data_IF_331429822907
#
_entry.id   IF_331429822907
#
_cell.length_a   1.000
_cell.length_b   1.000
_cell.length_c   1.000
_cell.angle_alpha   90.00
_cell.angle_beta   90.00
_cell.angle_gamma   90.00
#
_symmetry.space_group_name_H-M   'P 1'
#
loop_
_entity.id
_entity.type
_entity.pdbx_description
1 polymer ?
#
# COMPACT_ATOMS: atom_id res chain seq x y z
N UNK A 1 -19.36 -12.28 35.03
CA UNK A 1 -19.55 -13.05 34.05
C UNK A 1 -20.61 -11.38 33.18
N UNK A 2 -20.53 -10.35 33.88
CA UNK A 2 -21.25 -9.29 33.47
C UNK A 2 -20.29 -8.12 32.69
N UNK A 3 -19.01 -7.89 34.04
CA UNK A 3 -17.41 -7.39 33.40
C UNK A 3 -17.52 -7.32 31.55
N UNK A 4 -17.30 -8.29 31.01
CA UNK A 4 -17.22 -7.92 29.64
C UNK A 4 -18.57 -7.02 28.61
N UNK A 5 -19.13 -6.86 29.45
CA UNK A 5 -20.51 -6.46 28.70
C UNK A 5 -20.26 -4.33 28.54
N UNK A 6 -19.13 -4.13 30.24
CA UNK A 6 -18.88 -2.85 30.44
C UNK A 6 -17.06 -2.96 30.27
N UNK A 7 -16.73 -3.64 29.51
CA UNK A 7 -15.57 -3.78 28.69
C UNK A 7 -15.05 -2.64 27.85
N UNK A 8 -14.03 -1.50 27.94
CA UNK A 8 -13.65 -0.42 27.36
C UNK A 8 -12.99 -1.51 25.88
N UNK A 9 -14.02 -1.03 24.78
CA UNK A 9 -13.35 -1.24 23.49
C UNK A 9 -11.77 -0.36 23.47
N UNK A 10 -10.82 -1.19 23.08
CA UNK A 10 -9.47 -0.49 22.28
C UNK A 10 -9.66 -0.53 20.40
N UNK A 11 -9.60 0.41 20.47
CA UNK A 11 -9.37 0.89 19.09
C UNK A 11 -7.50 0.39 18.41
N UNK A 12 -7.65 -0.84 17.62
CA UNK A 12 -6.40 -1.37 17.30
C UNK A 12 -6.46 -1.51 15.66
N UNK A 13 -5.28 -1.01 15.42
CA UNK A 13 -4.70 -1.38 13.63
C UNK A 13 -4.10 -2.29 13.49
N UNK A 14 -4.71 -3.22 12.98
CA UNK A 14 -4.23 -4.25 11.90
C UNK A 14 -2.65 -3.91 11.20
N UNK A 15 -1.22 -4.64 10.98
CA UNK A 15 -0.35 -4.05 10.79
C UNK A 15 1.06 -3.58 11.84
N UNK A 16 0.37 -4.52 12.85
CA UNK A 16 1.42 -3.98 13.74
C UNK A 16 2.31 -5.12 14.78
N UNK A 17 2.64 -6.05 13.88
CA UNK A 17 3.81 -6.74 14.57
C UNK A 17 3.69 -7.74 15.86
N UNK A 18 2.30 -8.02 16.00
CA UNK A 18 2.37 -8.79 16.77
C UNK A 18 2.72 -10.27 16.81
N UNK A 19 2.33 -10.71 16.01
CA UNK A 19 1.69 -10.99 14.61
C UNK A 19 0.13 -11.09 14.93
N UNK A 20 -0.69 -10.19 14.39
CA UNK A 20 -2.05 -10.08 14.49
C UNK A 20 -2.78 -11.11 13.90
N UNK A 21 -2.76 -11.19 12.82
CA UNK A 21 -2.88 -12.24 11.33
C UNK A 21 -3.72 -11.42 10.41
N UNK A 22 -4.02 -10.68 10.63
CA UNK A 22 -5.60 -9.60 9.97
C UNK A 22 -3.79 -8.47 9.08
N UNK A 23 -4.20 -9.17 7.78
CA UNK A 23 -3.42 -7.91 7.00
C UNK A 23 -4.23 -7.86 5.35
N UNK A 24 -4.27 -6.60 5.04
CA UNK A 24 -4.75 -6.55 3.95
C UNK A 24 -3.85 -5.84 2.65
N UNK A 25 -3.69 -5.89 1.20
CA UNK A 25 -3.26 -5.19 0.51
C UNK A 25 -3.94 -3.94 0.55
N UNK A 26 -5.35 -4.01 0.58
CA UNK A 26 -6.58 -2.87 0.26
C UNK A 26 -5.58 -1.53 0.93
N UNK A 27 -4.70 -1.94 2.47
CA UNK A 27 -4.24 -0.71 3.00
C UNK A 27 -3.18 0.50 1.88
N UNK A 28 -2.26 -0.74 0.91
CA UNK A 28 -1.29 -0.56 0.19
C UNK A 28 -2.27 0.20 -0.63
N UNK A 29 -3.51 -0.12 -1.83
CA UNK A 29 -3.57 0.06 -2.77
C UNK A 29 -4.60 1.43 -2.39
N UNK A 30 -5.47 1.88 -1.18
CA UNK A 30 -5.80 3.19 -1.12
C UNK A 30 -5.02 4.21 -1.03
N UNK A 31 -3.78 3.66 -0.66
CA UNK A 31 -3.13 4.71 -0.51
C UNK A 31 -2.19 4.98 -2.20
N UNK A 32 -2.22 4.62 -2.62
CA UNK A 32 -1.76 3.88 -4.08
C UNK A 32 -2.55 5.16 -5.46
N UNK A 33 -3.75 4.92 -4.41
CA UNK A 33 -4.87 5.78 -5.60
C UNK A 33 -4.97 7.20 -5.17
N UNK A 34 -4.64 7.54 -4.06
CA UNK A 34 -4.56 8.59 -3.81
C UNK A 34 -3.53 9.31 -4.02
N UNK A 35 -2.15 8.43 -4.14
CA UNK A 35 -1.59 9.00 -5.11
C UNK A 35 -1.66 9.64 -6.56
N UNK A 36 -1.70 8.39 -7.41
CA UNK A 36 -2.88 8.82 -8.64
C UNK A 36 -3.96 9.71 -8.32
N UNK A 37 -4.77 9.98 -7.77
CA UNK A 37 -5.71 10.68 -7.83
C UNK A 37 -5.34 12.36 -7.47
N UNK A 38 -4.24 12.09 -6.92
CA UNK A 38 -3.40 13.47 -6.63
C UNK A 38 -2.84 14.43 -7.92
N UNK A 39 -2.15 13.01 -8.35
CA UNK A 39 -1.36 13.55 -9.86
C UNK A 39 -2.79 13.85 -10.37
N UNK A 40 -3.65 13.06 -10.75
CA UNK A 40 -5.18 13.53 -12.00
C UNK A 40 -5.01 15.04 -11.13
N UNK A 41 -5.24 15.35 -10.27
CA UNK A 41 -5.83 16.89 -9.52
C UNK A 41 -4.71 17.70 -9.80
N UNK A 42 -3.73 17.28 -10.04
CA UNK A 42 -2.41 17.97 -10.58
C UNK A 42 -2.34 18.30 -12.11
N UNK A 43 -2.73 18.05 -13.06
CA UNK A 43 -3.01 18.07 -14.19
C UNK A 43 -4.24 18.93 -14.66
N UNK A 44 -5.26 19.48 -13.64
CA UNK A 44 -6.34 20.23 -13.73
C UNK A 44 -5.99 21.96 -13.40
N UNK A 45 -4.65 21.95 -12.00
CA UNK A 45 -5.01 23.19 -11.47
C UNK A 45 -3.09 23.74 -11.08
N UNK A 46 -2.73 24.23 -11.99
CA UNK A 46 -1.41 25.42 -11.91
C UNK A 46 -1.55 26.01 -11.06
N UNK A 47 -2.05 26.21 -9.84
CA UNK A 47 -1.86 27.22 -9.21
C UNK A 47 -0.63 26.64 -7.76
N UNK A 48 0.58 27.60 -7.65
CA UNK A 48 1.79 26.97 -6.84
C UNK A 48 1.30 26.86 -5.92
N UNK A 49 0.37 27.10 -5.01
CA UNK A 49 -0.49 26.69 -3.81
C UNK A 49 -0.53 25.18 -3.62
N UNK A 50 -1.30 25.39 -4.88
CA UNK A 50 -2.29 23.91 -4.51
C UNK A 50 -1.25 22.65 -5.38
N UNK A 51 -0.15 22.95 -5.86
CA UNK A 51 1.14 22.14 -6.93
C UNK A 51 1.86 21.89 -5.30
N UNK A 52 2.15 23.01 -4.56
CA UNK A 52 2.90 22.32 -3.52
C UNK A 52 2.37 21.44 -2.41
N UNK A 53 1.10 21.65 -2.25
CA UNK A 53 0.50 20.97 -1.33
C UNK A 53 0.11 19.31 -1.45
N UNK A 54 -0.30 19.49 -3.32
CA UNK A 54 -0.34 18.15 -3.89
C UNK A 54 1.08 17.44 -3.75
N UNK A 55 2.12 18.24 -4.36
CA UNK A 55 3.69 17.43 -4.25
C UNK A 55 3.57 16.73 -2.52
N UNK A 56 3.41 17.18 -1.55
CA UNK A 56 3.44 17.02 -0.04
C UNK A 56 2.81 15.99 0.28
N UNK A 57 1.39 15.80 0.31
CA UNK A 57 0.47 15.26 0.27
C UNK A 57 0.75 13.70 -0.15
N UNK A 58 1.11 13.70 -1.72
CA UNK A 58 1.57 13.02 -2.80
C UNK A 58 2.79 12.04 -2.34
N UNK A 59 3.56 12.60 -1.39
CA UNK A 59 4.86 12.06 -0.90
C UNK A 59 4.57 11.02 0.38
N UNK A 60 3.68 11.82 1.06
CA UNK A 60 3.30 11.07 2.11
C UNK A 60 2.63 9.38 2.21
N UNK A 61 1.67 10.06 0.97
CA UNK A 61 0.86 8.51 0.79
C UNK A 61 1.56 7.38 0.06
N UNK A 62 2.18 7.87 -0.73
CA UNK A 62 3.36 7.11 -1.10
C UNK A 62 4.39 6.28 -0.83
N UNK A 63 4.88 7.28 0.85
CA UNK A 63 5.38 6.70 1.60
C UNK A 63 4.86 5.50 2.70
N UNK A 64 3.29 5.92 3.05
CA UNK A 64 2.53 4.83 3.33
C UNK A 64 2.05 3.77 2.71
N UNK A 65 2.22 3.83 1.48
CA UNK A 65 1.79 2.84 0.14
C UNK A 65 3.56 1.83 0.35
N UNK A 66 4.23 2.71 0.29
CA UNK A 66 5.80 1.54 0.12
C UNK A 66 5.67 0.81 1.66
N UNK A 67 5.18 1.58 2.55
CA UNK A 67 5.66 1.28 4.42
C UNK A 67 4.65 -0.66 3.97
N UNK A 68 3.02 -0.15 3.43
CA UNK A 68 2.44 -1.03 3.55
C UNK A 68 2.84 -2.74 2.95
N UNK A 69 2.95 -2.18 1.51
CA UNK A 69 3.50 -3.16 0.75
C UNK A 69 5.00 -4.25 1.28
N UNK A 70 6.00 -3.19 2.33
CA UNK A 70 6.79 -4.12 2.87
C UNK A 70 6.55 -4.78 3.89
N UNK A 71 5.49 -4.23 4.71
CA UNK A 71 5.44 -5.27 5.48
C UNK A 71 4.14 -6.41 5.17
N UNK A 72 3.81 -6.27 3.88
CA UNK A 72 3.26 -7.51 3.60
C UNK A 72 4.23 -8.72 3.27
N UNK A 73 5.58 -8.17 2.55
CA UNK A 73 6.75 -8.75 1.90
C UNK A 73 7.15 -9.11 3.44
N UNK A 74 7.62 -8.93 4.59
CA UNK A 74 8.75 -8.89 5.43
C UNK A 74 7.08 -9.76 6.53
N UNK A 75 6.26 -9.89 6.45
CA UNK A 75 5.33 -9.89 7.88
C UNK A 75 4.32 -10.99 7.56
N UNK A 76 3.59 -10.91 6.08
CA UNK A 76 2.64 -11.56 5.60
C UNK A 76 3.03 -12.67 5.30
N UNK A 77 4.26 -12.05 4.20
CA UNK A 77 5.04 -13.43 2.83
C UNK A 77 5.67 -14.36 3.91
N UNK A 78 5.53 -15.67 3.75
CA UNK A 78 6.85 -16.69 4.43
C UNK A 78 7.36 -18.19 3.44
N UNK A 79 8.13 -18.26 3.51
CA UNK A 79 9.35 -19.42 2.87
C UNK A 79 8.32 -20.44 1.64
N UNK A 80 7.50 -20.48 2.00
CA UNK A 80 6.50 -21.62 1.21
C UNK A 80 6.20 -20.59 0.40
N UNK A 81 5.58 -19.47 0.53
CA UNK A 81 5.22 -18.33 -0.33
C UNK A 81 5.94 -18.14 -1.67
N UNK A 82 7.42 -17.78 -1.44
CA UNK A 82 8.48 -17.46 -2.03
C UNK A 82 8.59 -18.72 -3.18
N UNK A 83 8.39 -19.72 -2.60
CA UNK A 83 8.94 -21.39 -3.31
C UNK A 83 7.74 -21.34 -3.98
N UNK A 84 6.58 -20.82 -3.99
CA UNK A 84 5.37 -21.06 -5.13
C UNK A 84 5.32 -20.11 -5.99
N UNK A 85 5.57 -18.59 -5.62
CA UNK A 85 6.15 -17.71 -6.74
C UNK A 85 7.51 -17.30 -6.64
N UNK A 86 8.21 -17.47 -7.62
CA UNK A 86 9.63 -17.18 -7.50
C UNK A 86 9.70 -15.95 -7.99
N UNK A 87 9.08 -15.21 -8.44
CA UNK A 87 8.72 -13.84 -9.14
C UNK A 87 8.55 -12.70 -7.74
N UNK A 88 8.21 -13.29 -6.80
CA UNK A 88 7.69 -12.70 -5.41
C UNK A 88 8.47 -11.49 -5.07
N UNK A 89 9.74 -11.60 -4.81
CA UNK A 89 10.69 -11.16 -3.99
C UNK A 89 10.92 -9.51 -5.21
N UNK A 90 11.09 -9.73 -6.77
CA UNK A 90 11.56 -8.77 -7.52
C UNK A 90 9.83 -8.20 -8.02
N UNK A 91 8.68 -8.69 -7.95
CA UNK A 91 7.34 -8.06 -7.90
C UNK A 91 7.43 -6.66 -6.61
N UNK A 92 7.56 -7.39 -5.51
CA UNK A 92 7.61 -6.52 -4.50
C UNK A 92 8.73 -5.11 -4.46
N UNK A 93 9.13 -5.44 -5.14
CA UNK A 93 10.54 -4.73 -5.25
C UNK A 93 10.46 -3.54 -6.30
N UNK A 94 9.92 -3.99 -6.89
CA UNK A 94 9.50 -3.25 -8.35
C UNK A 94 8.54 -2.24 -7.80
N UNK A 95 7.03 -3.03 -7.21
CA UNK A 95 6.04 -2.25 -6.46
C UNK A 95 6.98 -0.93 -5.62
N UNK A 96 7.59 -1.11 -4.99
CA UNK A 96 8.35 -0.06 -4.26
C UNK A 96 8.84 0.98 -4.71
N UNK A 97 9.99 0.55 -5.97
CA UNK A 97 10.51 1.65 -6.82
C UNK A 97 9.41 2.15 -7.61
N UNK A 98 8.10 1.53 -8.23
CA UNK A 98 7.29 2.30 -8.65
C UNK A 98 6.08 3.45 -7.91
N UNK A 99 6.52 2.97 -6.94
CA UNK A 99 6.09 3.83 -5.89
C UNK A 99 6.82 4.82 -5.39
N UNK A 100 7.94 4.74 -5.43
CA UNK A 100 9.21 6.19 -5.48
C UNK A 100 9.14 6.44 -7.04
N UNK A 101 9.00 6.11 -7.77
CA UNK A 101 8.68 7.13 -9.66
C UNK A 101 7.81 7.57 -9.35
N UNK A 102 6.15 7.49 -8.61
CA UNK A 102 5.20 8.26 -8.50
C UNK A 102 5.55 9.46 -7.49
N UNK A 103 6.83 9.15 -6.54
CA UNK A 103 6.91 10.63 -5.38
C UNK A 103 7.09 11.83 -6.61
N UNK A 104 8.21 11.27 -7.38
CA UNK A 104 9.47 12.11 -8.41
C UNK A 104 8.56 12.30 -9.42
N UNK A 105 7.17 12.09 -9.88
CA UNK A 105 6.12 12.43 -10.53
C UNK A 105 5.36 13.49 -10.54
N UNK A 106 4.16 14.00 -11.74
CA UNK A 106 2.93 14.43 -11.55
C UNK A 106 2.46 13.58 -12.17
N UNK A 107 2.81 12.63 -13.61
CA UNK A 107 1.71 12.15 -14.29
C UNK A 107 1.24 10.77 -13.75
N UNK A 108 0.05 11.05 -13.78
CA UNK A 108 -0.66 9.87 -13.35
C UNK A 108 -0.72 8.11 -13.70
N UNK A 109 0.00 8.23 -14.84
CA UNK A 109 0.37 6.98 -15.39
C UNK A 109 1.55 6.71 -14.50
N UNK A 110 2.30 7.14 -13.96
CA UNK A 110 3.44 6.49 -12.83
C UNK A 110 2.26 5.84 -11.69
N UNK A 111 1.80 6.62 -10.77
CA UNK A 111 0.12 6.26 -9.89
C UNK A 111 -0.67 5.02 -10.43
N UNK A 112 -0.57 5.14 -11.92
CA UNK A 112 -1.48 3.78 -12.38
C UNK A 112 -0.01 2.44 -12.27
N UNK A 113 0.73 2.51 -12.65
CA UNK A 113 2.06 1.54 -12.79
C UNK A 113 2.26 1.03 -11.63
N UNK A 114 2.04 1.85 -10.15
CA UNK A 114 2.25 1.16 -8.92
C UNK A 114 0.86 0.31 -8.83
N UNK A 115 -0.45 0.95 -8.87
CA UNK A 115 -1.57 0.44 -8.89
C UNK A 115 -1.23 -1.01 -9.46
N UNK A 116 -1.30 -1.55 -10.76
CA UNK A 116 -1.25 -2.49 -11.75
C UNK A 116 -0.14 -3.50 -10.47
N UNK A 117 0.76 -3.20 -10.10
CA UNK A 117 1.61 -4.09 -9.42
C UNK A 117 1.35 -4.36 -8.40
N UNK A 118 0.77 -3.63 -7.53
CA UNK A 118 -0.38 -3.72 -6.00
C UNK A 118 -1.48 -4.82 -6.70
N UNK A 119 -1.92 -4.73 -7.53
CA UNK A 119 -3.18 -5.42 -7.89
C UNK A 119 -2.58 -7.14 -8.05
N UNK A 120 -0.89 -7.03 -8.73
CA UNK A 120 -0.66 -8.36 -9.00
C UNK A 120 0.09 -8.98 -7.33
N UNK A 121 0.45 -8.40 -6.64
CA UNK A 121 0.51 -8.46 -5.10
C UNK A 121 -0.77 -9.07 -4.66
N UNK A 122 -1.63 -8.37 -4.45
CA UNK A 122 -2.72 -8.95 -4.12
C UNK A 122 -4.14 -10.24 -4.59
N UNK A 123 -3.46 -10.22 -5.63
CA UNK A 123 -3.68 -11.61 -6.65
C UNK A 123 -2.84 -12.56 -5.73
N UNK A 124 -1.97 -12.49 -5.25
CA UNK A 124 -0.98 -13.77 -5.18
C UNK A 124 -1.40 -13.66 -3.78
N UNK A 125 -2.00 -12.62 -2.72
CA UNK A 125 -2.43 -12.88 -1.31
C UNK A 125 -3.48 -13.50 -1.18
N UNK A 126 -4.62 -13.45 -2.27
CA UNK A 126 -5.36 -13.67 -2.29
C UNK A 126 -5.47 -15.27 -2.50
N UNK A 127 -4.44 -15.49 -3.08
CA UNK A 127 -4.79 -17.18 -3.81
C UNK A 127 -3.66 -17.81 -3.03
N UNK A 128 -2.67 -17.34 -1.67
CA UNK A 128 -2.16 -17.66 -0.50
C UNK A 128 -3.29 -17.69 0.45
N UNK A 129 -4.22 -17.16 0.63
CA UNK A 129 -5.45 -17.36 1.56
C UNK A 129 -6.40 -18.67 1.16
N UNK A 130 -6.47 -18.69 -0.08
CA UNK A 130 -7.20 -20.27 -0.65
C UNK A 130 -6.85 -21.21 0.31
N UNK A 131 -5.46 -21.57 -0.11
CA UNK A 131 -4.40 -22.44 0.14
C UNK A 131 -4.36 -23.26 1.55
#
# INVERSE_FOLDING_TARGET
>A
MLSRLFARSVKVSAHCDLPCGVYDPAQARIEAESVKATQEKMQANDDPHFQTRATIIKEQRAELAKHHVSVLWSDYFKAPHFEKYPQLHQLVNDALKALSAAKASKDPATGQKALDLIAEIDKIFWETKKA
#
